data_IF_493233742139
#
_entry.id   IF_493233742139
#
_cell.length_a   1.000
_cell.length_b   1.000
_cell.length_c   1.000
_cell.angle_alpha   90.00
_cell.angle_beta   90.00
_cell.angle_gamma   90.00
#
_symmetry.space_group_name_H-M   'P 1'
#
loop_
_entity.id
_entity.type
_entity.pdbx_description
1 polymer ?
#
# COMPACT_ATOMS: atom_id res chain seq x y z
N UNK A 1 21.24 -30.45 4.03
CA UNK A 1 20.33 -29.34 4.89
C UNK A 1 21.28 -28.38 5.03
N UNK A 2 20.77 -26.89 5.06
CA UNK A 2 21.61 -25.36 5.26
C UNK A 2 21.86 -25.84 7.23
N UNK A 3 22.91 -25.71 7.35
CA UNK A 3 23.11 -25.55 9.17
C UNK A 3 22.84 -24.45 9.29
N UNK A 4 22.30 -24.20 11.13
CA UNK A 4 21.95 -22.99 11.31
C UNK A 4 23.18 -22.15 11.66
N UNK A 5 24.65 -22.29 11.21
CA UNK A 5 25.43 -21.32 11.00
C UNK A 5 25.37 -20.78 9.55
N UNK A 6 25.19 -21.36 8.69
CA UNK A 6 24.73 -21.00 7.14
C UNK A 6 23.56 -20.45 7.20
N UNK A 7 22.62 -20.51 7.41
CA UNK A 7 21.50 -19.56 7.69
C UNK A 7 21.95 -17.79 8.26
N UNK A 8 22.77 -18.01 9.65
CA UNK A 8 23.00 -16.53 10.02
C UNK A 8 24.27 -16.10 9.06
N UNK A 9 24.65 -16.40 8.08
CA UNK A 9 25.67 -16.11 7.42
C UNK A 9 25.00 -15.45 6.14
N UNK A 10 23.68 -16.05 5.65
CA UNK A 10 22.64 -15.21 4.72
C UNK A 10 22.02 -14.09 5.69
N UNK A 11 21.61 -14.33 6.58
CA UNK A 11 21.04 -13.12 6.84
C UNK A 11 22.01 -11.42 7.71
N UNK A 12 23.33 -11.97 7.82
CA UNK A 12 24.81 -10.78 8.28
C UNK A 12 24.54 -10.47 6.44
N UNK A 13 24.53 -11.66 5.56
CA UNK A 13 25.12 -10.57 4.16
C UNK A 13 23.52 -10.00 3.13
N UNK A 14 22.29 -10.22 3.73
CA UNK A 14 21.17 -9.68 3.26
C UNK A 14 21.20 -7.91 3.17
N UNK A 15 21.01 -7.96 1.89
CA UNK A 15 21.45 -5.80 1.51
C UNK A 15 20.25 -5.47 2.21
N UNK A 16 18.81 -6.40 2.23
CA UNK A 16 17.37 -5.81 3.00
C UNK A 16 17.71 -5.47 3.91
N UNK A 17 18.41 -6.58 4.76
CA UNK A 17 18.53 -6.84 6.47
C UNK A 17 18.13 -5.42 7.26
N UNK A 18 18.18 -4.12 7.37
CA UNK A 18 18.11 -2.68 7.40
C UNK A 18 16.07 -2.61 6.94
N UNK A 19 15.76 -3.25 6.36
CA UNK A 19 14.33 -2.77 6.03
C UNK A 19 13.51 -3.53 7.39
N UNK A 20 14.07 -4.58 7.75
CA UNK A 20 13.86 -5.24 9.01
C UNK A 20 13.10 -4.10 10.18
N UNK A 21 13.88 -3.34 10.49
CA UNK A 21 13.49 -2.15 11.68
C UNK A 21 12.09 -1.44 11.19
N UNK A 22 11.99 -1.04 9.94
CA UNK A 22 10.76 -0.23 9.27
C UNK A 22 9.09 -1.21 9.68
N UNK A 23 9.22 -2.35 10.46
CA UNK A 23 8.27 -3.20 10.68
C UNK A 23 8.05 -3.28 12.29
N UNK A 24 6.63 -3.09 12.89
CA UNK A 24 6.49 -3.92 13.83
C UNK A 24 5.91 -5.04 13.91
N UNK A 25 6.77 -5.52 14.59
CA UNK A 25 6.57 -7.28 15.06
C UNK A 25 6.69 -7.61 16.76
N UNK A 26 5.35 -8.02 17.39
CA UNK A 26 5.74 -8.60 18.37
C UNK A 26 6.96 -9.40 19.19
N UNK A 27 7.71 -9.61 19.99
CA UNK A 27 8.80 -10.43 20.33
C UNK A 27 8.14 -12.10 20.24
N UNK A 28 9.36 -12.54 19.72
CA UNK A 28 9.10 -14.06 19.92
C UNK A 28 8.06 -14.74 18.57
N UNK A 29 7.65 -14.11 17.38
CA UNK A 29 6.30 -14.14 16.63
C UNK A 29 7.25 -14.77 15.31
N UNK A 30 7.08 -15.83 14.85
CA UNK A 30 7.78 -15.50 13.36
C UNK A 30 6.89 -15.80 12.80
N UNK A 31 6.77 -14.34 11.97
CA UNK A 31 5.40 -13.64 11.38
C UNK A 31 4.84 -14.40 9.59
N UNK A 32 5.18 -15.43 9.34
CA UNK A 32 4.72 -15.81 7.81
C UNK A 32 3.63 -16.07 7.18
N UNK A 33 2.82 -14.96 7.49
CA UNK A 33 1.17 -14.73 6.56
C UNK A 33 1.24 -13.46 6.36
N UNK A 34 2.13 -12.57 5.64
CA UNK A 34 2.53 -11.34 5.40
C UNK A 34 1.75 -10.90 3.94
N UNK A 35 1.06 -12.31 3.71
CA UNK A 35 0.75 -12.21 2.00
C UNK A 35 -1.36 -11.75 2.09
N UNK A 36 -1.17 -12.33 3.26
CA UNK A 36 -3.24 -12.15 4.10
C UNK A 36 -2.96 -10.38 4.45
N UNK A 37 -2.02 -10.23 5.24
CA UNK A 37 -1.75 -9.12 6.50
C UNK A 37 -0.61 -8.73 6.24
N UNK A 38 0.21 -7.42 5.74
CA UNK A 38 1.21 -7.29 5.81
C UNK A 38 1.73 -6.55 7.12
N UNK A 39 2.72 -6.85 7.97
CA UNK A 39 3.56 -6.45 9.10
C UNK A 39 3.16 -4.57 9.20
N UNK A 40 2.72 -3.97 10.16
CA UNK A 40 2.59 -2.75 10.30
C UNK A 40 4.20 -1.84 10.05
N UNK A 41 3.99 -1.35 9.56
CA UNK A 41 4.88 0.04 9.43
C UNK A 41 5.28 0.88 10.57
N UNK A 42 6.73 1.08 10.83
CA UNK A 42 6.84 1.62 12.17
C UNK A 42 6.18 2.90 12.02
N UNK A 43 6.38 3.68 11.10
CA UNK A 43 5.40 5.15 11.17
C UNK A 43 3.85 5.02 10.81
N UNK A 44 3.48 3.85 10.14
CA UNK A 44 1.97 3.69 9.84
C UNK A 44 1.22 4.61 11.10
N UNK A 45 1.19 3.76 12.37
CA UNK A 45 0.45 4.26 13.68
C UNK A 45 0.80 6.19 13.63
N UNK A 46 1.95 6.33 13.44
CA UNK A 46 2.21 7.70 13.62
C UNK A 46 1.92 8.82 13.01
N UNK A 47 1.58 8.88 11.03
CA UNK A 47 1.17 9.00 10.36
C UNK A 47 -0.53 9.29 10.41
N UNK A 48 -1.56 7.98 10.96
CA UNK A 48 -2.69 8.10 11.36
C UNK A 48 -3.09 8.95 12.27
N UNK A 49 -1.93 9.29 13.13
CA UNK A 49 -2.45 9.46 14.52
C UNK A 49 -2.36 11.26 14.19
N UNK A 50 -1.51 12.14 13.17
CA UNK A 50 -1.24 12.75 12.59
C UNK A 50 -2.55 13.41 11.46
N UNK A 51 -3.03 12.62 11.14
CA UNK A 51 -4.39 12.95 9.84
C UNK A 51 -5.32 12.78 11.18
N UNK A 52 -5.46 12.19 12.24
CA UNK A 52 -6.60 12.93 13.13
C UNK A 52 -6.78 13.88 13.71
N UNK A 53 -5.38 14.10 13.98
CA UNK A 53 -5.26 15.10 15.64
C UNK A 53 -5.11 16.75 14.82
N UNK A 54 -4.09 16.98 13.83
CA UNK A 54 -3.53 17.62 13.49
C UNK A 54 -4.39 18.15 12.28
N UNK A 55 -4.43 16.91 11.05
CA UNK A 55 -4.79 17.67 9.40
C UNK A 55 -6.58 17.81 9.88
N UNK A 56 -7.07 16.61 10.65
CA UNK A 56 -8.58 16.71 10.96
C UNK A 56 -8.89 18.22 12.15
N UNK A 57 -8.45 17.25 12.89
CA UNK A 57 -8.90 17.65 14.49
C UNK A 57 -8.39 19.80 14.30
N UNK A 58 -7.44 20.33 13.80
CA UNK A 58 -7.31 21.36 13.54
C UNK A 58 -7.34 22.04 12.31
N UNK A 59 -7.10 21.25 11.36
CA UNK A 59 -7.15 21.76 10.21
C UNK A 59 -8.44 21.80 9.41
N UNK A 60 -9.37 20.99 9.40
CA UNK A 60 -10.65 21.09 9.70
C UNK A 60 -10.88 20.99 8.12
N UNK A 61 -11.84 21.47 7.38
CA UNK A 61 -11.93 21.75 5.65
C UNK A 61 -11.36 21.92 5.11
N UNK A 62 -9.91 22.76 5.60
CA UNK A 62 -8.98 23.13 5.09
C UNK A 62 -7.99 22.61 4.54
N UNK A 63 -7.72 20.91 5.24
CA UNK A 63 -7.11 20.11 4.85
C UNK A 63 -7.12 19.24 3.70
N UNK A 64 -8.73 19.64 3.13
CA UNK A 64 -8.68 18.73 1.86
C UNK A 64 -7.45 19.37 0.72
N UNK A 65 -7.09 20.94 1.24
CA UNK A 65 -5.97 20.98 -0.10
C UNK A 65 -4.69 21.70 1.11
N UNK A 66 -4.72 21.84 2.44
CA UNK A 66 -3.87 22.56 2.92
C UNK A 66 -2.86 21.09 3.44
N UNK A 67 -4.10 19.95 3.70
CA UNK A 67 -2.94 19.02 3.83
C UNK A 67 -3.05 18.00 2.82
N UNK A 68 -3.36 17.92 1.59
CA UNK A 68 -3.11 17.50 0.46
C UNK A 68 -4.20 16.11 0.26
N UNK A 69 -5.04 15.87 1.09
CA UNK A 69 -6.08 14.88 1.43
C UNK A 69 -6.68 14.85 -0.20
N UNK A 70 -7.31 16.18 -1.13
CA UNK A 70 -7.67 15.55 -2.37
C UNK A 70 -6.50 15.00 -3.11
N UNK A 71 -5.25 15.32 -3.50
CA UNK A 71 -4.37 14.54 -4.29
C UNK A 71 -3.69 13.17 -3.69
N UNK A 72 -4.23 13.03 -2.56
CA UNK A 72 -3.61 11.96 -1.81
C UNK A 72 -3.24 10.98 -2.79
N UNK A 73 -5.06 10.28 -3.09
CA UNK A 73 -5.12 8.88 -4.01
C UNK A 73 -4.84 9.12 -5.16
N UNK A 74 -4.26 10.18 -5.62
CA UNK A 74 -3.51 10.06 -7.08
C UNK A 74 -1.38 9.98 -6.61
N UNK A 75 -1.05 10.65 -6.12
CA UNK A 75 -0.26 10.78 -5.60
C UNK A 75 0.59 9.38 -5.04
N UNK A 76 -0.49 8.38 -4.55
CA UNK A 76 -0.43 7.40 -3.94
C UNK A 76 -0.49 6.07 -5.17
N UNK A 77 -1.25 6.83 -5.83
CA UNK A 77 -1.26 5.67 -7.51
C UNK A 77 0.38 6.01 -8.19
N UNK A 78 0.79 7.34 -8.49
CA UNK A 78 2.18 7.34 -9.05
C UNK A 78 3.13 6.97 -8.32
N UNK A 79 2.92 6.65 -7.10
CA UNK A 79 3.89 5.80 -6.46
C UNK A 79 3.85 4.44 -6.81
N UNK A 80 2.97 3.87 -6.76
CA UNK A 80 2.62 2.47 -7.15
C UNK A 80 2.68 2.17 -8.75
N UNK A 81 2.83 3.18 -9.32
CA UNK A 81 2.86 3.02 -10.78
C UNK A 81 4.00 2.45 -11.31
N UNK A 82 5.28 3.11 -10.17
CA UNK A 82 6.64 2.82 -10.60
C UNK A 82 7.05 1.41 -10.55
N UNK A 83 6.21 0.66 -9.49
CA UNK A 83 6.22 -0.69 -8.92
C UNK A 83 5.53 -1.92 -10.24
N UNK A 84 4.27 -1.13 -10.73
CA UNK A 84 3.86 -2.36 -11.31
C UNK A 84 3.55 -1.96 -12.61
N UNK A 85 4.79 -0.89 -13.63
CA UNK A 85 5.55 -0.58 -14.88
C UNK A 85 4.08 0.34 -15.37
N UNK A 86 3.44 1.29 -14.71
CA UNK A 86 2.18 1.93 -15.45
C UNK A 86 2.88 3.57 -14.95
N UNK A 87 2.38 5.01 -16.26
CA UNK A 87 3.05 5.77 -16.58
C UNK A 87 2.29 6.90 -15.09
N UNK A 88 2.75 7.91 -15.14
CA UNK A 88 2.26 8.63 -14.02
C UNK A 88 1.27 9.29 -14.84
N UNK A 89 -0.16 9.18 -13.71
CA UNK A 89 -1.62 9.54 -14.01
C UNK A 89 -2.15 8.40 -14.84
N UNK A 90 -1.55 7.36 -13.89
CA UNK A 90 -2.57 6.08 -14.90
C UNK A 90 -2.93 5.22 -13.99
N UNK A 91 -2.65 5.51 -12.36
CA UNK A 91 -3.15 4.70 -11.08
C UNK A 91 -3.95 6.05 -10.05
N UNK A 92 -4.80 5.61 -9.84
CA UNK A 92 -5.49 6.09 -8.58
C UNK A 92 -5.26 4.75 -7.03
N UNK A 93 -5.39 5.36 -6.10
CA UNK A 93 -5.39 4.14 -5.08
C UNK A 93 -6.94 5.03 -4.06
N UNK A 94 -8.17 3.68 -4.67
CA UNK A 94 -9.17 4.12 -4.19
C UNK A 94 -10.26 2.48 -3.72
N UNK A 95 -11.03 3.14 -3.34
CA UNK A 95 -12.36 1.73 -2.94
C UNK A 95 -11.55 0.46 -2.67
N UNK A 96 -12.32 -0.61 -2.48
CA UNK A 96 -11.56 -1.95 -2.73
C UNK A 96 -11.85 -2.54 -4.02
N UNK A 97 -11.09 -3.67 -3.69
CA UNK A 97 -10.28 -4.61 -4.40
C UNK A 97 -11.81 -4.90 -5.67
N UNK A 98 -12.36 -5.73 -4.87
CA UNK A 98 -13.84 -6.05 -5.56
C UNK A 98 -14.64 -4.65 -6.34
N UNK A 99 -14.56 -3.90 -5.41
CA UNK A 99 -15.24 -2.58 -6.00
C UNK A 99 -14.79 -1.80 -7.36
N UNK A 100 -13.25 -2.08 -7.40
CA UNK A 100 -12.39 -1.54 -8.77
C UNK A 100 -12.56 -2.57 -9.81
N UNK A 101 -12.92 -4.06 -9.61
CA UNK A 101 -12.81 -4.81 -10.22
C UNK A 101 -14.09 -4.37 -11.17
N UNK A 102 -15.50 -4.20 -10.27
CA UNK A 102 -16.39 -4.17 -10.49
C UNK A 102 -16.65 -3.36 -11.63
N UNK A 103 -15.78 -1.88 -10.96
CA UNK A 103 -16.00 -1.01 -11.88
C UNK A 103 -15.38 -1.05 -13.58
N UNK A 104 -13.92 -1.65 -13.20
CA UNK A 104 -12.96 -2.05 -14.78
C UNK A 104 -13.84 -2.66 -15.64
N UNK A 105 -14.74 -4.08 -15.05
CA UNK A 105 -15.61 -4.67 -15.63
C UNK A 105 -16.58 -4.51 -16.68
N UNK A 106 -17.22 -3.59 -15.15
CA UNK A 106 -18.46 -2.76 -15.84
C UNK A 106 -18.12 -1.38 -17.04
N UNK A 107 -17.30 -0.75 -17.02
CA UNK A 107 -16.69 -0.09 -18.22
C UNK A 107 -16.36 -0.42 -19.08
N UNK A 108 -15.42 -1.67 -18.96
CA UNK A 108 -15.10 -2.71 -20.79
C UNK A 108 -16.33 -3.22 -20.91
N UNK A 109 -17.43 -3.68 -20.42
CA UNK A 109 -18.66 -3.74 -20.88
C UNK A 109 -19.09 -2.96 -21.93
N UNK A 110 -19.86 -1.80 -20.78
CA UNK A 110 -20.10 -0.67 -21.77
C UNK A 110 -19.44 -0.09 -22.74
N UNK A 111 -18.10 -0.43 -23.22
CA UNK A 111 -17.40 -0.07 -24.32
C UNK A 111 -17.74 -0.85 -25.46
N UNK A 112 -18.12 -2.12 -25.27
CA UNK A 112 -18.50 -3.24 -26.30
C UNK A 112 -19.96 -3.83 -25.81
N UNK A 113 -21.04 -2.79 -26.26
CA UNK A 113 -22.26 -3.06 -26.04
C UNK A 113 -22.94 -4.12 -27.07
N UNK A 114 -22.31 -4.59 -28.14
CA UNK A 114 -22.47 -5.70 -28.81
C UNK A 114 -21.99 -6.64 -29.35
N UNK A 115 -21.14 -6.83 -28.04
CA UNK A 115 -19.96 -8.22 -27.86
C UNK A 115 -21.01 -8.96 -26.82
N UNK A 116 -21.26 -10.35 -27.70
CA UNK A 116 -21.68 -11.38 -26.84
C UNK A 116 -20.94 -11.78 -25.47
N UNK A 117 -21.49 -11.69 -24.34
CA UNK A 117 -20.99 -12.33 -23.19
C UNK A 117 -21.28 -13.51 -23.33
N UNK A 118 -20.70 -15.06 -22.66
CA UNK A 118 -20.77 -15.95 -22.53
C UNK A 118 -20.44 -16.48 -20.76
#
# INVERSE_FOLDING_TARGET
>A
MRTRAEIKALDRNDPLAGFRAEFTLPPGVIYLNGNSLGPMPTQAAMRAAEAATQEWGVGLIRSWNTAGWFAAPYKLGDRLAQLLGADVGEMVVTDATGLNQFKAVAAACALRPHRRAI
#
